data_IF_273544500922
#
_entry.id   IF_273544500922
#
_cell.length_a   1.000
_cell.length_b   1.000
_cell.length_c   1.000
_cell.angle_alpha   90.00
_cell.angle_beta   90.00
_cell.angle_gamma   90.00
#
_symmetry.space_group_name_H-M   'P 1'
#
loop_
_entity.id
_entity.type
_entity.pdbx_description
1 polymer ?
#
# COMPACT_ATOMS: atom_id res chain seq x y z
N UNK A 1 -50.11 -12.54 -13.40
CA UNK A 1 -49.36 -12.00 -14.43
C UNK A 1 -48.07 -10.64 -13.67
N UNK A 2 -46.83 -11.61 -13.33
CA UNK A 2 -46.07 -10.90 -12.51
C UNK A 2 -44.86 -11.70 -11.72
N UNK A 3 -43.96 -11.55 -12.47
CA UNK A 3 -43.01 -12.55 -12.35
C UNK A 3 -41.31 -11.96 -12.67
N UNK A 4 -40.87 -12.47 -11.80
CA UNK A 4 -39.15 -12.33 -12.46
C UNK A 4 -38.29 -10.83 -11.96
N UNK A 5 -38.58 -9.87 -11.15
CA UNK A 5 -37.37 -8.97 -11.48
C UNK A 5 -36.54 -9.36 -9.86
N UNK A 6 -35.97 -10.53 -9.88
CA UNK A 6 -35.31 -10.80 -8.76
C UNK A 6 -33.94 -12.38 -9.14
N UNK A 7 -33.73 -11.86 -10.39
CA UNK A 7 -32.32 -12.85 -10.46
C UNK A 7 -31.23 -11.96 -10.66
N UNK A 8 -30.04 -12.02 -9.68
CA UNK A 8 -28.52 -11.39 -10.09
C UNK A 8 -27.96 -10.53 -9.32
N UNK A 9 -28.12 -10.76 -8.03
CA UNK A 9 -26.94 -10.27 -7.42
C UNK A 9 -26.39 -11.86 -7.64
N UNK A 10 -25.37 -11.45 -7.99
CA UNK A 10 -23.93 -12.28 -8.64
C UNK A 10 -23.47 -11.93 -7.12
N UNK A 11 -22.98 -12.61 -6.05
CA UNK A 11 -22.17 -12.73 -5.04
C UNK A 11 -20.87 -11.38 -4.97
N UNK A 12 -21.18 -10.33 -4.07
CA UNK A 12 -20.16 -9.64 -4.01
C UNK A 12 -18.93 -10.40 -3.55
N UNK A 13 -17.75 -9.93 -4.36
CA UNK A 13 -16.50 -10.64 -4.28
C UNK A 13 -16.03 -10.09 -2.83
N UNK A 14 -15.85 -11.89 -2.12
CA UNK A 14 -15.37 -11.11 -0.36
C UNK A 14 -13.96 -10.12 -0.84
N UNK A 15 -13.98 -9.27 0.00
CA UNK A 15 -13.10 -8.51 0.16
C UNK A 15 -11.64 -9.44 0.79
N UNK A 16 -10.68 -9.43 0.03
CA UNK A 16 -9.53 -10.18 1.01
C UNK A 16 -9.11 -9.69 2.04
N UNK A 17 -9.03 -10.15 3.16
CA UNK A 17 -8.16 -10.24 4.26
C UNK A 17 -6.60 -10.61 4.14
N UNK A 18 -5.66 -9.77 4.77
CA UNK A 18 -4.46 -9.41 4.42
C UNK A 18 -3.93 -9.72 5.72
N UNK A 19 -3.38 -10.28 6.33
CA UNK A 19 -2.52 -9.61 7.85
C UNK A 19 -1.13 -9.70 7.96
N UNK A 20 -0.62 -8.67 8.13
CA UNK A 20 0.71 -8.36 8.31
C UNK A 20 1.62 -8.96 9.40
N UNK A 21 2.49 -9.25 8.84
CA UNK A 21 3.59 -9.66 7.94
C UNK A 21 3.23 -10.73 6.61
N UNK A 22 3.22 -9.90 5.40
CA UNK A 22 3.17 -10.59 4.42
C UNK A 22 4.14 -11.90 4.30
N UNK A 23 3.41 -12.94 3.42
CA UNK A 23 3.77 -14.25 2.98
C UNK A 23 4.26 -14.29 1.34
N UNK A 24 5.01 -14.52 0.60
CA UNK A 24 4.77 -14.18 -0.57
C UNK A 24 3.44 -15.07 -1.44
N UNK A 25 3.10 -16.22 -1.12
CA UNK A 25 2.01 -16.82 -1.14
C UNK A 25 0.86 -16.12 -0.70
N UNK A 26 0.45 -14.81 -0.03
CA UNK A 26 -0.66 -14.25 0.24
C UNK A 26 -0.91 -12.96 -0.64
N UNK A 27 0.57 -12.75 -1.35
CA UNK A 27 0.67 -11.95 -2.28
C UNK A 27 0.38 -12.37 -3.70
N UNK A 28 1.31 -13.51 -4.32
CA UNK A 28 0.96 -14.23 -5.68
C UNK A 28 -0.51 -14.38 -5.84
N UNK A 29 -1.38 -14.51 -4.55
CA UNK A 29 -3.03 -14.82 -4.87
C UNK A 29 -3.45 -13.46 -5.35
N UNK A 30 -3.18 -12.40 -5.07
CA UNK A 30 -4.00 -11.13 -5.23
C UNK A 30 -3.65 -10.50 -7.03
N UNK A 31 -4.50 -9.92 -7.70
CA UNK A 31 -5.19 -9.49 -8.69
C UNK A 31 -5.21 -8.34 -8.94
N UNK A 32 -4.64 -7.73 -9.73
CA UNK A 32 -5.47 -5.98 -9.77
C UNK A 32 -6.95 -5.62 -10.21
N UNK A 33 -6.75 -5.12 -9.39
CA UNK A 33 -8.42 -4.56 -8.86
C UNK A 33 -9.17 -5.92 -7.71
N UNK A 34 -8.53 -6.44 -7.13
CA UNK A 34 -8.94 -6.94 -5.60
C UNK A 34 -9.07 -6.08 -4.73
N UNK A 35 -10.05 -6.43 -3.84
CA UNK A 35 -10.10 -5.02 -3.15
C UNK A 35 -9.95 -5.96 -1.78
N UNK A 36 -8.74 -5.30 -0.54
CA UNK A 36 -8.28 -6.01 0.52
C UNK A 36 -8.63 -5.20 1.37
N UNK A 37 -8.93 -5.47 2.62
CA UNK A 37 -8.88 -5.48 4.23
C UNK A 37 -7.10 -5.79 4.53
N UNK A 38 -6.91 -5.14 5.56
CA UNK A 38 -5.41 -5.21 5.84
C UNK A 38 -5.48 -5.81 7.10
N UNK A 39 -5.24 -5.94 8.18
CA UNK A 39 -5.09 -6.10 9.81
C UNK A 39 -3.50 -6.25 9.73
N UNK A 40 -3.04 -5.91 11.37
CA UNK A 40 -1.46 -6.01 11.87
C UNK A 40 -0.57 -4.72 11.37
N UNK A 41 0.61 -5.21 11.51
CA UNK A 41 1.64 -3.70 11.61
C UNK A 41 2.14 -3.60 10.09
N UNK A 42 1.75 -2.27 9.99
CA UNK A 42 2.29 -1.75 8.88
C UNK A 42 3.39 -0.42 9.01
N UNK A 43 4.56 -0.42 8.35
CA UNK A 43 5.03 1.19 8.51
C UNK A 43 5.07 2.29 7.50
N UNK A 44 4.87 3.63 7.85
CA UNK A 44 5.24 4.53 7.36
C UNK A 44 6.51 5.26 6.44
N UNK A 45 6.53 5.52 5.50
CA UNK A 45 7.89 5.99 4.57
C UNK A 45 7.69 6.54 3.30
N UNK A 46 8.10 7.94 3.35
CA UNK A 46 8.28 8.59 2.09
C UNK A 46 9.72 9.12 1.50
N UNK A 47 10.26 9.78 1.20
CA UNK A 47 11.08 10.30 0.32
C UNK A 47 12.64 9.99 0.87
N UNK A 48 12.40 11.16 1.74
CA UNK A 48 13.61 11.19 3.10
C UNK A 48 14.07 9.56 3.43
N UNK A 49 12.27 9.30 4.29
CA UNK A 49 13.10 7.93 5.21
C UNK A 49 13.15 6.60 3.78
N UNK A 50 13.02 6.57 2.49
CA UNK A 50 13.16 5.75 1.44
C UNK A 50 14.75 6.24 1.56
N UNK A 51 14.88 7.10 1.58
CA UNK A 51 16.48 7.19 0.46
C UNK A 51 17.04 6.96 1.49
N UNK A 52 17.29 7.13 3.32
CA UNK A 52 17.95 6.93 3.92
C UNK A 52 17.96 5.46 4.49
N UNK A 53 16.35 4.52 4.43
CA UNK A 53 16.63 3.00 4.58
C UNK A 53 17.56 2.60 3.29
N UNK A 54 17.72 2.70 1.77
CA UNK A 54 18.78 2.77 1.11
C UNK A 54 19.84 2.97 1.13
N UNK A 55 20.19 3.94 1.79
CA UNK A 55 21.75 4.16 1.76
C UNK A 55 22.38 3.30 3.52
N UNK A 56 21.20 3.19 4.61
CA UNK A 56 21.48 2.27 5.44
C UNK A 56 21.80 1.05 4.81
N UNK A 57 20.92 0.12 4.04
CA UNK A 57 21.30 -1.25 2.75
C UNK A 57 22.69 -1.03 2.13
N UNK A 58 22.90 0.44 1.61
CA UNK A 58 24.33 0.53 0.46
C UNK A 58 25.51 0.09 1.57
N UNK A 59 25.35 0.98 3.13
CA UNK A 59 26.45 0.76 3.76
C UNK A 59 26.22 -0.44 4.69
N UNK A 60 25.43 -1.93 4.17
CA UNK A 60 25.69 -2.67 5.08
C UNK A 60 24.71 -2.53 6.71
N UNK A 61 24.10 -1.22 6.93
CA UNK A 61 23.75 -1.52 8.13
C UNK A 61 22.73 -1.66 8.49
N UNK A 62 22.21 -2.07 9.65
CA UNK A 62 20.84 -2.80 10.54
C UNK A 62 19.67 -1.54 10.27
N UNK A 63 18.54 -2.27 9.71
CA UNK A 63 17.66 -1.19 9.30
C UNK A 63 16.88 -1.19 10.46
N UNK A 64 15.92 -0.21 10.54
CA UNK A 64 15.35 0.36 11.84
C UNK A 64 13.54 -0.26 12.04
N UNK A 65 13.58 -1.36 10.56
CA UNK A 65 12.34 -1.90 10.56
C UNK A 65 12.72 -3.20 9.55
N UNK A 66 12.09 -4.45 9.91
CA UNK A 66 12.19 -5.79 9.50
C UNK A 66 11.38 -5.68 8.19
N UNK A 67 12.15 -6.02 6.45
CA UNK A 67 11.89 -5.86 5.79
C UNK A 67 10.99 -7.23 5.18
N UNK A 68 11.20 -8.57 5.47
CA UNK A 68 10.85 -9.31 5.24
C UNK A 68 9.31 -8.99 5.75
N UNK A 69 8.43 -9.36 4.40
CA UNK A 69 7.07 -9.63 4.39
C UNK A 69 6.59 -8.28 4.99
N UNK A 70 6.76 -6.92 4.98
CA UNK A 70 6.51 -5.73 5.38
C UNK A 70 5.43 -5.12 4.60
N UNK A 71 4.94 -4.19 4.90
CA UNK A 71 4.30 -3.28 3.82
C UNK A 71 4.60 -1.98 4.73
N UNK A 72 4.83 -1.00 3.35
CA UNK A 72 4.95 0.39 3.59
C UNK A 72 3.85 1.08 3.07
N UNK A 73 3.69 1.82 4.04
CA UNK A 73 2.63 3.37 3.57
C UNK A 73 3.45 4.47 3.22
N UNK A 74 2.93 4.70 2.16
CA UNK A 74 3.51 6.57 1.93
C UNK A 74 2.57 7.22 2.35
N UNK A 75 2.91 7.92 3.54
CA UNK A 75 2.16 8.82 4.29
C UNK A 75 2.91 9.79 5.06
N UNK A 76 2.47 10.86 5.08
CA UNK A 76 3.35 11.79 6.35
C UNK A 76 1.43 12.53 6.83
N UNK A 77 1.25 11.72 8.11
CA UNK A 77 -0.04 11.98 8.23
C UNK A 77 0.09 13.87 9.20
N UNK A 78 -0.63 13.93 9.47
CA UNK A 78 -1.04 15.12 9.88
C UNK A 78 -0.84 14.90 11.64
N UNK A 79 -0.46 15.96 12.23
CA UNK A 79 -0.70 16.38 13.73
C UNK A 79 -1.76 15.39 14.24
N UNK A 80 -1.75 14.98 14.91
CA UNK A 80 -2.88 14.19 15.81
C UNK A 80 -3.60 15.21 16.42
N UNK A 81 -5.81 14.98 16.75
CA UNK A 81 -6.61 16.44 17.41
C UNK A 81 -6.28 15.64 18.77
N UNK A 82 -6.56 15.84 20.05
CA UNK A 82 -6.98 15.45 21.36
C UNK A 82 -7.72 14.34 21.14
N UNK A 83 -7.03 13.18 21.58
CA UNK A 83 -8.15 12.21 21.57
C UNK A 83 -8.51 11.36 20.14
N UNK A 84 -7.01 11.65 19.55
CA UNK A 84 -7.09 10.87 18.45
C UNK A 84 -5.49 9.88 18.19
N UNK A 85 -5.18 8.88 17.96
CA UNK A 85 -4.46 8.65 17.42
C UNK A 85 -3.59 8.77 17.05
N UNK A 86 -4.01 9.50 15.75
CA UNK A 86 -3.22 9.91 14.68
C UNK A 86 -4.20 10.92 13.68
N UNK A 87 -3.96 11.64 12.99
CA UNK A 87 -3.87 12.85 12.20
C UNK A 87 -4.24 12.24 10.87
N UNK A 88 -4.84 13.06 9.63
CA UNK A 88 -5.44 12.54 8.45
C UNK A 88 -4.22 11.60 7.90
N UNK A 89 -4.42 10.70 7.38
CA UNK A 89 -3.90 9.62 6.81
C UNK A 89 -3.80 9.45 5.48
N UNK A 90 -3.91 10.28 4.21
CA UNK A 90 -4.16 10.07 3.08
C UNK A 90 -2.81 9.81 2.71
N UNK A 91 -2.58 9.09 0.92
CA UNK A 91 -1.49 8.33 0.64
C UNK A 91 -1.06 9.72 0.04
N UNK A 92 -0.11 9.61 -0.55
CA UNK A 92 1.17 10.20 -1.16
C UNK A 92 1.11 9.31 -2.60
N UNK A 93 1.95 10.24 -3.63
CA UNK A 93 1.64 9.89 -5.24
C UNK A 93 3.17 9.00 -5.02
N UNK A 94 2.93 7.55 -5.31
CA UNK A 94 3.92 6.60 -5.67
C UNK A 94 5.03 6.67 -5.99
N UNK A 95 5.16 7.54 -7.46
CA UNK A 95 6.35 7.83 -8.51
C UNK A 95 7.23 8.62 -7.49
N UNK A 96 6.93 8.83 -6.72
CA UNK A 96 8.41 9.52 -5.68
C UNK A 96 8.90 9.16 -5.28
N UNK A 97 8.59 7.44 -4.82
CA UNK A 97 9.60 6.34 -4.13
C UNK A 97 10.30 5.45 -5.86
N UNK A 98 9.57 5.51 -6.18
CA UNK A 98 10.17 4.65 -7.51
C UNK A 98 11.95 4.74 -7.45
N UNK A 99 12.57 5.98 -7.39
CA UNK A 99 14.13 5.45 -7.24
C UNK A 99 14.34 4.39 -6.37
N UNK A 100 13.91 3.92 -5.36
CA UNK A 100 13.98 3.39 -4.02
C UNK A 100 13.14 1.79 -3.77
N UNK A 101 12.19 1.95 -4.36
CA UNK A 101 11.45 0.97 -4.10
C UNK A 101 12.18 -0.47 -5.11
N UNK A 102 12.49 -0.89 -5.88
CA UNK A 102 13.38 -1.78 -6.49
C UNK A 102 14.03 -2.56 -5.64
N UNK A 103 15.06 -1.93 -4.70
CA UNK A 103 15.55 -1.99 -3.48
C UNK A 103 15.56 -2.28 -2.35
N UNK A 104 14.22 -1.96 -1.69
CA UNK A 104 13.62 -2.58 -0.91
C UNK A 104 12.84 -3.66 -1.03
N UNK A 105 12.33 -3.85 -1.78
CA UNK A 105 11.93 -5.26 -2.79
C UNK A 105 12.50 -6.06 -2.77
N UNK A 106 13.50 -5.89 -2.99
CA UNK A 106 14.85 -7.23 -3.01
C UNK A 106 15.47 -7.59 -1.63
N UNK A 107 15.23 -6.77 -0.96
CA UNK A 107 15.51 -7.19 0.34
C UNK A 107 14.09 -7.64 1.24
N UNK A 108 12.92 -7.67 0.67
CA UNK A 108 12.29 -8.76 1.45
C UNK A 108 10.63 -7.49 1.58
N UNK A 109 10.65 -6.48 1.13
CA UNK A 109 9.15 -5.72 0.70
C UNK A 109 8.34 -6.18 0.15
N UNK A 110 6.98 -6.74 0.85
CA UNK A 110 6.18 -7.40 0.12
C UNK A 110 5.16 -6.46 -0.04
N UNK A 111 4.61 -5.21 0.07
CA UNK A 111 3.52 -4.13 -0.30
C UNK A 111 4.07 -2.89 -0.16
N UNK A 112 3.34 -2.51 -0.67
CA UNK A 112 3.55 -0.60 -0.62
C UNK A 112 2.54 -0.34 -1.07
N UNK A 113 1.78 0.79 -0.56
CA UNK A 113 0.73 1.62 -0.66
C UNK A 113 0.88 2.97 -0.67
N UNK A 114 -0.04 3.30 -1.93
CA UNK A 114 0.28 4.57 -2.25
C UNK A 114 -1.27 5.46 -3.21
N UNK A 115 -0.79 6.34 -4.05
CA UNK A 115 -1.66 6.88 -5.21
C UNK A 115 -1.00 7.09 -6.63
N UNK A 116 -1.52 6.57 -7.57
CA UNK A 116 -1.39 6.87 -8.94
C UNK A 116 -0.32 5.62 -9.37
N UNK A 117 0.41 6.44 -10.47
CA UNK A 117 1.23 5.12 -11.13
C UNK A 117 2.55 4.90 -10.94
N UNK A 118 3.03 3.85 -10.72
CA UNK A 118 4.66 3.34 -11.00
C UNK A 118 5.34 3.39 -11.97
N UNK A 119 6.61 3.55 -12.15
CA UNK A 119 7.38 2.96 -13.66
C UNK A 119 7.81 1.47 -14.00
N UNK A 120 8.26 1.45 -15.42
CA UNK A 120 8.22 0.18 -15.74
C UNK A 120 9.17 -1.04 -14.84
N UNK A 121 10.61 0.38 -14.06
CA UNK A 121 11.08 -0.56 -13.00
C UNK A 121 10.87 -1.02 -11.91
N UNK A 122 10.03 -0.52 -11.47
CA UNK A 122 9.14 -0.94 -9.82
C UNK A 122 7.98 -2.10 -10.83
N UNK A 123 7.42 -1.84 -11.56
CA UNK A 123 6.32 -3.11 -12.01
C UNK A 123 7.59 -4.19 -12.37
N UNK A 124 7.94 -4.52 -13.21
CA UNK A 124 9.24 -5.21 -13.28
C UNK A 124 9.64 -6.05 -11.96
N UNK A 125 9.92 -5.41 -10.96
CA UNK A 125 10.95 -5.73 -9.41
C UNK A 125 9.49 -5.97 -8.91
N UNK A 126 8.21 -6.06 -8.97
CA UNK A 126 7.01 -6.24 -8.56
C UNK A 126 6.46 -7.98 -8.63
N UNK A 127 7.15 -8.10 -10.04
CA UNK A 127 6.91 -9.59 -10.51
C UNK A 127 8.29 -10.32 -10.19
N UNK A 128 9.57 -9.70 -10.17
CA UNK A 128 10.36 -10.27 -9.71
C UNK A 128 10.54 -11.17 -8.11
N UNK A 129 10.12 -10.03 -7.50
CA UNK A 129 10.35 -10.60 -5.97
C UNK A 129 8.88 -10.89 -5.33
N UNK A 130 8.19 -10.89 -6.07
CA UNK A 130 6.62 -11.34 -5.10
C UNK A 130 5.78 -10.40 -4.40
N UNK A 131 5.68 -9.35 -5.40
CA UNK A 131 5.35 -8.07 -3.85
C UNK A 131 3.93 -7.45 -5.33
N UNK A 132 3.33 -6.47 -4.50
CA UNK A 132 2.10 -5.68 -4.71
C UNK A 132 2.39 -4.71 -4.75
N UNK A 133 1.74 -3.30 -5.23
CA UNK A 133 1.40 -1.83 -5.15
C UNK A 133 -0.07 -2.03 -5.29
N UNK A 134 -0.59 -1.38 -3.55
CA UNK A 134 -1.47 -0.98 -3.22
C UNK A 134 -2.60 0.36 -3.49
N UNK A 135 -3.28 0.55 -3.74
CA UNK A 135 -3.41 1.63 -3.66
C UNK A 135 -5.02 2.04 -2.68
N UNK A 136 -4.99 3.51 -1.95
CA UNK A 136 -6.14 4.17 -1.67
C UNK A 136 -7.09 5.08 -1.98
N UNK A 137 -7.91 5.22 -1.70
CA UNK A 137 -8.20 6.84 -2.30
C UNK A 137 -7.96 7.88 -1.52
N UNK A 138 -7.77 8.46 -2.58
CA UNK A 138 -7.28 9.96 -2.38
C UNK A 138 -8.19 11.04 -1.73
N UNK A 139 -7.93 11.57 -0.93
CA UNK A 139 -8.83 12.80 -0.18
C UNK A 139 -9.41 11.64 1.19
N UNK A 140 -9.51 10.35 1.48
CA UNK A 140 -9.96 9.76 2.15
C UNK A 140 -9.14 9.96 3.67
N UNK A 141 -8.26 10.50 3.41
CA UNK A 141 -7.17 10.48 5.10
C UNK A 141 -8.01 10.47 6.16
N UNK A 142 -9.12 10.92 6.04
CA UNK A 142 -9.85 10.94 7.40
C UNK A 142 -10.43 9.91 7.96
N UNK A 143 -10.81 9.00 7.21
CA UNK A 143 -11.66 7.86 6.73
C UNK A 143 -10.45 6.85 7.40
N UNK A 144 -9.55 6.41 6.42
CA UNK A 144 -8.23 6.02 6.65
C UNK A 144 -7.93 5.72 7.94
N UNK A 145 -7.53 7.32 8.52
CA UNK A 145 -7.10 6.87 10.00
C UNK A 145 -7.91 6.36 10.83
N UNK A 146 -9.32 6.14 11.25
CA UNK A 146 -10.05 5.90 11.60
C UNK A 146 -9.62 4.01 11.77
N UNK A 147 -9.18 3.61 10.52
CA UNK A 147 -8.62 2.01 10.91
C UNK A 147 -7.34 2.01 11.64
N UNK A 148 -6.18 2.96 12.00
CA UNK A 148 -5.40 2.99 12.43
C UNK A 148 -5.10 3.36 13.93
N UNK A 149 -4.82 2.19 14.84
CA UNK A 149 -5.80 2.32 15.89
C UNK A 149 -4.34 2.45 16.82
N UNK A 150 -3.29 2.02 16.42
CA UNK A 150 -1.61 2.26 17.54
C UNK A 150 -0.79 3.30 16.51
N UNK A 151 0.13 4.29 17.00
CA UNK A 151 1.48 4.44 16.46
C UNK A 151 2.06 4.78 17.41
N UNK A 152 3.58 4.65 16.71
CA UNK A 152 4.80 4.74 17.25
C UNK A 152 5.52 5.37 15.94
N UNK A 153 6.39 6.28 16.65
CA UNK A 153 7.86 6.78 15.77
C UNK A 153 8.60 5.67 15.99
N UNK A 154 9.45 5.35 15.57
CA UNK A 154 10.20 4.05 15.27
C UNK A 154 11.72 4.55 14.77
N UNK A 155 11.80 5.72 14.24
CA UNK A 155 12.81 5.89 13.45
C UNK A 155 12.25 7.58 12.66
N UNK A 156 14.28 8.01 12.52
CA UNK A 156 14.05 9.22 11.82
C UNK A 156 12.82 10.31 12.22
N UNK A 157 13.41 10.78 13.61
CA UNK A 157 11.83 11.73 13.93
C UNK A 157 12.39 13.10 13.67
N UNK A 158 13.65 13.39 13.23
CA UNK A 158 14.39 14.89 12.93
C UNK A 158 13.94 14.51 11.44
N UNK A 159 13.03 14.01 10.85
CA UNK A 159 12.14 14.37 9.82
C UNK A 159 10.93 14.41 9.54
N UNK A 160 10.37 14.76 11.11
CA UNK A 160 8.91 15.39 11.20
C UNK A 160 7.77 14.08 10.56
N UNK A 161 6.98 14.96 9.78
CA UNK A 161 5.90 14.45 9.28
C UNK A 161 6.09 13.16 8.31
N UNK A 162 7.99 12.88 7.65
CA UNK A 162 8.39 11.54 7.25
C UNK A 162 8.81 10.55 7.49
N UNK A 163 8.73 11.17 8.93
CA UNK A 163 9.42 9.73 10.12
C UNK A 163 9.05 8.83 10.08
N UNK A 164 9.59 7.49 9.94
CA UNK A 164 9.42 6.26 10.53
C UNK A 164 8.28 5.98 11.31
N UNK A 165 6.88 5.48 11.27
CA UNK A 165 5.81 5.22 12.28
C UNK A 165 5.53 3.38 12.25
N UNK A 166 5.32 2.76 12.89
CA UNK A 166 5.08 1.64 12.75
C UNK A 166 3.39 2.16 13.45
N UNK A 167 2.63 1.62 12.47
CA UNK A 167 0.92 1.72 12.72
C UNK A 167 0.40 0.52 13.01
N UNK A 168 -0.03 0.09 14.33
CA UNK A 168 -1.47 -1.11 14.32
C UNK A 168 -2.59 -0.50 13.44
N UNK A 169 -2.99 -1.71 12.92
CA UNK A 169 -4.21 -1.37 11.82
C UNK A 169 -5.38 -2.57 11.51
N UNK A 170 -6.56 -2.07 11.58
CA UNK A 170 -7.68 -3.45 11.80
C UNK A 170 -8.51 -2.91 10.46
N UNK A 171 -8.60 -3.83 9.98
CA UNK A 171 -9.77 -3.40 8.25
C UNK A 171 -9.23 -2.12 7.92
N UNK A 172 -8.03 -2.40 7.24
CA UNK A 172 -7.75 -1.20 6.66
C UNK A 172 -7.67 -1.52 4.85
N UNK A 173 -8.65 -0.28 4.15
CA UNK A 173 -9.08 -0.59 3.06
C UNK A 173 -8.23 -0.48 1.76
N UNK A 174 -7.55 -1.05 1.09
CA UNK A 174 -7.07 -0.72 -0.12
C UNK A 174 -7.71 -1.52 -1.13
N UNK A 175 -6.92 -1.41 -2.48
CA UNK A 175 -7.06 -2.27 -3.78
C UNK A 175 -5.90 -2.31 -4.38
N UNK A 176 -6.08 -3.30 -5.00
CA UNK A 176 -4.66 -3.85 -6.11
C UNK A 176 -4.15 -3.28 -6.96
N UNK A 177 -3.44 -2.30 -6.62
CA UNK A 177 -3.49 -1.39 -8.10
C UNK A 177 -2.57 -1.97 -9.07
N UNK A 178 -1.51 -2.48 -8.70
CA UNK A 178 -0.11 -3.91 -9.62
C UNK A 178 -0.27 -4.62 -8.64
N UNK A 179 -0.17 -5.90 -9.13
CA UNK A 179 0.18 -7.42 -8.72
C UNK A 179 1.58 -7.77 -9.42
N UNK A 180 1.59 -9.32 -8.52
CA UNK A 180 3.00 -9.81 -8.98
C UNK A 180 2.99 -10.74 -9.94
N UNK A 181 1.71 -10.46 -11.01
CA UNK A 181 1.71 -11.52 -12.44
C UNK A 181 1.64 -10.20 -13.29
N UNK A 182 2.29 -8.96 -13.16
CA UNK A 182 2.45 -7.79 -13.74
C UNK A 182 0.99 -7.14 -14.42
N UNK A 183 -0.20 -7.80 -13.80
CA UNK A 183 -1.18 -6.78 -14.39
C UNK A 183 -1.22 -5.46 -13.51
N UNK A 184 -2.09 -4.69 -13.71
CA UNK A 184 -2.19 -3.62 -13.56
C UNK A 184 -3.70 -2.90 -13.89
N UNK A 185 -4.60 -2.45 -12.72
CA UNK A 185 -6.03 -1.57 -12.84
C UNK A 185 -5.30 -0.47 -13.99
N UNK A 186 -4.69 -0.21 -14.36
CA UNK A 186 -4.38 0.96 -15.14
C UNK A 186 -4.02 0.84 -16.58
N UNK A 187 -3.84 -0.84 -16.88
CA UNK A 187 -4.07 -1.23 -18.00
C UNK A 187 -5.28 -1.26 -18.77
N UNK A 188 -6.72 -1.68 -17.97
CA UNK A 188 -7.54 -1.57 -18.50
C UNK A 188 -8.56 -0.13 -19.14
N UNK A 189 -7.96 0.96 -18.24
CA UNK A 189 -8.06 1.93 -19.34
C UNK A 189 -8.01 2.21 -20.28
N UNK A 190 -6.50 2.05 -20.48
CA UNK A 190 -5.78 2.12 -21.98
C UNK A 190 -6.34 1.46 -23.13
N UNK A 191 -6.98 0.01 -22.83
CA UNK A 191 -7.57 -0.90 -23.52
C UNK A 191 -9.08 -0.34 -24.13
N UNK A 192 -9.73 -0.01 -22.86
CA UNK A 192 -11.31 0.67 -23.25
C UNK A 192 -11.03 1.86 -23.80
N UNK A 193 -11.44 1.70 -25.66
CA UNK A 193 -11.87 2.69 -26.33
C UNK A 193 -12.86 3.08 -25.66
N UNK A 194 -12.87 4.89 -25.10
CA UNK A 194 -14.35 5.30 -25.19
C UNK A 194 -14.81 5.33 -26.03
N UNK A 195 -15.56 4.82 -26.02
CA UNK A 195 -16.41 5.01 -27.24
C UNK A 195 -17.53 5.82 -27.08
N UNK A 196 -17.64 7.29 -26.69
CA UNK A 196 -18.52 8.39 -26.99
C UNK A 196 -19.54 7.82 -27.54
N UNK A 197 -20.53 8.22 -26.54
CA UNK A 197 -21.96 8.81 -26.72
C UNK A 197 -21.73 10.30 -27.18
#
# INVERSE_FOLDING_TARGET
MGSAICAGFQEIERVKRLCAPLTEADVRQLRAGDEVAIDGTMYTARDMAHQRLCQALDRGEALPIELEGAIIYFVGPTPARPGRVIGAAGPTTSARMDPFSPKLLAHGLRAMIGKGYRNDEVCRALVQYGAVHLSTLGGAGALLSRHIIRVEIIAYEDLGTEAIRRLQVVDFPAIVAYDSAGGSVYDRVKTEKWSGV
#
